data_IF_390069333851
#
_entry.id   IF_390069333851
#
_cell.length_a   1.000
_cell.length_b   1.000
_cell.length_c   1.000
_cell.angle_alpha   90.00
_cell.angle_beta   90.00
_cell.angle_gamma   90.00
#
_symmetry.space_group_name_H-M   'P 1'
#
loop_
_entity.id
_entity.type
_entity.pdbx_description
1 polymer ?
#
# COMPACT_ATOMS: atom_id res chain seq x y z
N UNK A 1 -9.12 -10.86 -2.99
CA UNK A 1 -9.22 -11.20 -1.49
C UNK A 1 -9.82 -9.38 -1.36
N UNK A 2 -11.01 -9.43 -0.51
CA UNK A 2 -11.36 -8.16 -0.04
C UNK A 2 -11.30 -7.93 1.60
N UNK A 3 -10.82 -6.65 1.85
CA UNK A 3 -10.18 -6.43 3.15
C UNK A 3 -12.03 -6.54 4.49
N UNK A 4 -11.90 -7.05 5.08
CA UNK A 4 -12.70 -6.80 6.68
C UNK A 4 -12.98 -5.80 6.84
N UNK A 5 -14.21 -5.21 7.33
CA UNK A 5 -15.21 -3.93 6.99
C UNK A 5 -13.80 -3.24 7.82
N UNK A 6 -13.90 -2.16 7.57
CA UNK A 6 -12.99 -1.43 8.75
C UNK A 6 -13.10 -0.62 10.11
N UNK A 7 -14.37 -1.09 10.56
CA UNK A 7 -14.38 -0.96 11.78
C UNK A 7 -14.17 -2.63 12.72
N UNK A 8 -13.65 -3.57 12.42
CA UNK A 8 -13.09 -4.64 12.90
C UNK A 8 -12.06 -4.29 13.72
N UNK A 9 -11.36 -2.68 14.30
CA UNK A 9 -10.47 -2.58 15.36
C UNK A 9 -11.10 -2.75 16.62
N UNK A 10 -10.76 -3.13 17.64
CA UNK A 10 -10.77 -2.88 18.93
C UNK A 10 -12.31 -1.51 19.51
N UNK A 11 -12.05 -0.79 18.82
CA UNK A 11 -12.92 0.47 18.92
C UNK A 11 -14.32 0.39 17.89
N UNK A 12 -14.56 -0.31 17.31
CA UNK A 12 -15.65 -0.44 15.86
C UNK A 12 -15.54 0.39 15.14
N UNK A 13 -14.50 1.36 14.96
CA UNK A 13 -14.18 2.35 14.52
C UNK A 13 -13.83 2.40 12.77
N UNK A 14 -14.05 3.54 11.44
CA UNK A 14 -13.31 3.29 10.75
C UNK A 14 -12.19 3.82 10.85
N UNK A 15 -11.56 3.27 10.36
CA UNK A 15 -10.18 3.31 10.26
C UNK A 15 -9.07 4.50 9.60
N UNK A 16 -9.07 5.89 10.53
CA UNK A 16 -8.73 7.27 9.54
C UNK A 16 -7.57 7.06 8.53
N UNK A 17 -6.88 6.37 8.67
CA UNK A 17 -5.51 6.01 7.58
C UNK A 17 -6.05 5.27 6.65
N UNK A 18 -7.04 4.47 6.63
CA UNK A 18 -7.56 3.61 5.35
C UNK A 18 -8.45 4.54 4.52
N UNK A 19 -8.52 4.16 3.15
CA UNK A 19 -9.55 5.16 2.31
C UNK A 19 -9.68 4.16 0.98
N UNK A 20 -11.18 4.85 0.58
CA UNK A 20 -11.88 3.62 -0.96
C UNK A 20 -10.95 4.10 -2.18
N UNK A 21 -10.50 2.85 -2.94
CA UNK A 21 -9.72 2.84 -4.52
C UNK A 21 -11.09 1.69 -5.11
N UNK A 22 -10.94 2.65 -6.47
CA UNK A 22 -12.31 1.95 -7.50
C UNK A 22 -10.63 1.47 -8.27
N UNK A 23 -11.26 -0.07 -8.08
CA UNK A 23 -10.10 -1.11 -9.10
C UNK A 23 -11.34 -1.42 -10.16
N UNK A 24 -11.21 -1.22 -11.14
CA UNK A 24 -12.27 -1.51 -12.74
C UNK A 24 -13.34 -1.17 -11.76
N UNK A 25 -14.83 -1.28 -11.79
CA UNK A 25 -16.06 -1.44 -11.24
C UNK A 25 -16.46 -1.53 -9.68
N UNK A 26 -15.34 -2.11 -9.47
CA UNK A 26 -15.79 -2.29 -7.71
C UNK A 26 -14.86 -0.99 -6.74
N UNK A 27 -15.68 -0.68 -5.97
CA UNK A 27 -14.78 -0.42 -4.46
C UNK A 27 -14.16 -0.95 -3.99
N UNK A 28 -13.20 -0.82 -3.06
CA UNK A 28 -12.49 -1.38 -2.22
C UNK A 28 -11.81 -0.89 -1.17
N UNK A 29 -12.20 -0.44 0.29
CA UNK A 29 -11.45 0.12 1.44
C UNK A 29 -10.32 -0.59 1.80
N UNK A 30 -9.55 0.12 2.31
CA UNK A 30 -8.39 -0.43 3.34
C UNK A 30 -6.98 0.04 2.66
N UNK A 31 -5.76 -0.36 2.98
CA UNK A 31 -4.66 0.11 2.99
C UNK A 31 -3.78 -1.05 1.40
N UNK A 32 -2.59 -0.94 1.30
CA UNK A 32 -2.00 -1.32 0.40
C UNK A 32 -0.25 -1.14 0.68
N UNK A 33 0.77 -2.10 0.21
CA UNK A 33 1.81 -1.71 0.76
C UNK A 33 2.58 -1.74 -0.60
N UNK A 34 3.27 -1.10 -0.46
CA UNK A 34 4.56 -1.21 -1.35
C UNK A 34 5.98 -1.48 -1.20
N UNK A 35 6.54 -2.43 -1.37
CA UNK A 35 7.23 -3.33 -1.29
C UNK A 35 8.84 -3.21 -2.46
N UNK A 36 10.08 -2.75 -1.79
CA UNK A 36 11.13 -2.38 -3.09
C UNK A 36 11.81 -3.62 -2.27
N UNK A 37 12.64 -4.41 -3.33
CA UNK A 37 12.67 -5.59 -3.47
C UNK A 37 14.18 -5.56 -4.68
N UNK A 38 15.33 -6.01 -3.66
CA UNK A 38 16.68 -6.31 -4.03
C UNK A 38 16.71 -6.95 -5.35
N UNK A 39 17.47 -6.62 -6.52
CA UNK A 39 17.06 -7.72 -7.49
C UNK A 39 17.88 -8.80 -7.29
N UNK A 40 19.08 -8.91 -6.75
CA UNK A 40 19.91 -9.66 -6.89
C UNK A 40 20.14 -11.00 -5.94
N UNK A 41 19.43 -10.58 -4.33
CA UNK A 41 19.23 -11.14 -3.27
C UNK A 41 18.02 -11.66 -3.41
N UNK A 42 16.82 -10.86 -3.96
CA UNK A 42 15.34 -11.27 -3.60
C UNK A 42 15.20 -10.71 -2.26
N UNK A 43 16.00 -9.71 -1.59
CA UNK A 43 15.58 -9.33 -0.02
C UNK A 43 14.58 -8.44 -0.40
N UNK A 44 13.86 -8.04 0.67
CA UNK A 44 12.70 -6.80 1.20
C UNK A 44 13.98 -5.82 1.54
N UNK A 45 13.79 -5.06 1.19
CA UNK A 45 14.63 -3.51 2.00
C UNK A 45 13.84 -2.02 2.30
N UNK A 46 12.78 -2.00 1.33
CA UNK A 46 11.95 -0.83 1.72
C UNK A 46 10.59 -1.77 1.95
N UNK A 47 9.69 -1.23 2.65
CA UNK A 47 8.34 -1.51 3.07
C UNK A 47 7.40 -0.07 3.33
N UNK A 48 6.87 0.49 2.43
CA UNK A 48 5.79 1.78 2.64
C UNK A 48 4.36 0.89 2.80
N UNK A 49 3.32 2.20 3.93
CA UNK A 49 1.89 1.43 3.67
C UNK A 49 1.65 2.72 3.57
N UNK A 50 0.20 2.63 3.09
CA UNK A 50 -0.63 3.80 2.25
C UNK A 50 -1.90 3.22 2.22
N UNK A 51 -3.02 4.25 2.61
CA UNK A 51 -4.19 4.12 1.86
C UNK A 51 -4.51 3.67 0.88
N UNK A 52 -5.20 2.82 0.00
CA UNK A 52 -5.98 2.16 -1.08
C UNK A 52 -5.56 3.10 -2.36
N UNK A 53 -6.07 4.02 -2.08
CA UNK A 53 -6.06 5.00 -3.01
C UNK A 53 -5.09 5.77 -3.34
N UNK A 54 -3.97 5.94 -2.69
CA UNK A 54 -3.00 6.85 -2.99
C UNK A 54 -1.63 6.52 -4.19
N UNK A 55 -1.71 6.49 -5.41
CA UNK A 55 -1.52 6.42 -6.91
C UNK A 55 -0.04 5.79 -6.15
N UNK A 56 0.63 4.26 -6.71
CA UNK A 56 1.94 3.57 -6.79
C UNK A 56 2.93 4.45 -7.16
N UNK A 57 2.58 5.52 -8.46
CA UNK A 57 3.65 6.26 -9.10
C UNK A 57 4.25 7.26 -7.91
N UNK A 58 3.41 7.89 -6.88
CA UNK A 58 3.85 8.68 -5.97
C UNK A 58 4.63 8.00 -4.63
N UNK A 59 4.78 6.60 -4.32
CA UNK A 59 5.43 6.33 -3.45
C UNK A 59 6.89 5.12 -4.47
N UNK A 60 7.04 4.98 -5.44
CA UNK A 60 7.86 4.45 -6.53
C UNK A 60 9.59 5.15 -5.97
N UNK A 61 9.35 6.48 -5.31
CA UNK A 61 10.79 7.26 -4.97
C UNK A 61 11.34 6.84 -3.75
N UNK A 62 10.41 6.19 -2.97
CA UNK A 62 10.55 5.91 -1.58
C UNK A 62 10.90 4.35 -1.66
N UNK A 63 10.67 3.54 -2.47
CA UNK A 63 11.05 2.34 -2.73
C UNK A 63 12.78 2.22 -3.15
N UNK A 64 12.75 3.28 -4.11
CA UNK A 64 14.60 2.95 -4.43
C UNK A 64 15.49 3.04 -3.30
N UNK A 65 16.52 2.77 -3.31
CA UNK A 65 17.78 2.43 -2.44
C UNK A 65 18.74 3.53 -3.09
N UNK A 66 19.19 3.97 -4.13
CA UNK A 66 19.45 4.75 -4.79
C UNK A 66 21.05 3.86 -5.14
N UNK A 67 20.48 2.28 -5.97
CA UNK A 67 21.58 2.24 -6.88
C UNK A 67 20.74 1.68 -8.25
N UNK A 68 19.27 1.80 -8.23
CA UNK A 68 18.55 1.98 -9.64
C UNK A 68 18.79 2.93 -10.46
N UNK A 69 19.49 2.64 -12.19
CA UNK A 69 19.18 3.52 -12.44
C UNK A 69 17.92 4.24 -13.21
N UNK A 70 17.81 5.07 -13.70
CA UNK A 70 16.41 5.74 -13.72
C UNK A 70 15.74 5.95 -15.43
#
# INVERSE_FOLDING_TARGET
IAAPSSTKNKQGERDPDMHQTKKGNQYYFGMKAHIGVDDESGLVHHVECTAANVADITQAHKLLHGKEDT
#
